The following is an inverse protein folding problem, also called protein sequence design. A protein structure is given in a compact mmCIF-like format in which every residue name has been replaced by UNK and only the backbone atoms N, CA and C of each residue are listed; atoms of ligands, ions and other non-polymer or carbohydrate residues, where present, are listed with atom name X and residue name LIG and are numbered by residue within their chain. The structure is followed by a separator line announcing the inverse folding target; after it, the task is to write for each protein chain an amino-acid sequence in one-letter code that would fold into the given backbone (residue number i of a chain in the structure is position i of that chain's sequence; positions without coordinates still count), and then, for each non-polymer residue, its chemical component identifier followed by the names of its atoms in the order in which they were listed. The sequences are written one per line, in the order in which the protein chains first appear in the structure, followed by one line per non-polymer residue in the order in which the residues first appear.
data_IF_750973595298
#
_entry.id   IF_750973595298
#
_cell.length_a   1.000
_cell.length_b   1.000
_cell.length_c   1.000
_cell.angle_alpha   90.00
_cell.angle_beta   90.00
_cell.angle_gamma   90.00
#
_symmetry.space_group_name_H-M   'P 1'
#
loop_
_entity.id
_entity.type
_entity.pdbx_description
1 polymer ?
#
# COMPACT_ATOMS: atom_id res chain seq x y z
N UNK A 1 64.91 30.58 -45.08
CA UNK A 1 65.31 29.77 -43.96
C UNK A 1 64.50 30.03 -42.72
N UNK A 2 64.55 28.76 -42.02
CA UNK A 2 63.63 28.29 -40.64
C UNK A 2 62.19 27.48 -41.09
N UNK A 3 62.95 26.03 -40.87
CA UNK A 3 62.24 25.24 -40.62
C UNK A 3 61.77 25.05 -38.71
N UNK A 4 60.13 25.13 -38.71
CA UNK A 4 59.87 24.65 -37.27
C UNK A 4 59.96 23.34 -36.96
N UNK A 5 60.20 23.36 -36.01
CA UNK A 5 60.70 21.70 -35.02
C UNK A 5 59.18 21.08 -34.90
N UNK A 6 58.97 20.15 -35.32
CA UNK A 6 57.90 19.78 -34.64
C UNK A 6 58.65 18.50 -33.28
N UNK A 7 58.01 18.92 -32.35
CA UNK A 7 58.13 18.22 -30.90
C UNK A 7 57.21 17.07 -31.06
N UNK A 8 58.20 15.55 -31.40
CA UNK A 8 57.42 14.66 -31.31
C UNK A 8 57.89 13.78 -30.29
N UNK A 9 56.49 13.50 -28.97
CA UNK A 9 56.60 12.76 -27.92
C UNK A 9 57.50 11.48 -28.13
N UNK A 10 57.87 11.24 -27.47
CA UNK A 10 58.55 9.49 -27.64
C UNK A 10 57.84 8.65 -26.26
N UNK A 11 56.56 8.40 -26.74
CA UNK A 11 56.15 7.29 -25.58
C UNK A 11 56.79 6.15 -25.51
N UNK A 12 57.08 6.25 -24.13
CA UNK A 12 57.93 4.76 -23.51
C UNK A 12 56.69 3.88 -23.41
N UNK A 13 56.49 2.98 -24.29
CA UNK A 13 55.49 1.97 -24.72
C UNK A 13 55.66 1.35 -23.67
N UNK A 14 56.17 0.81 -22.81
CA UNK A 14 56.29 -0.14 -21.39
C UNK A 14 55.54 0.51 -20.23
N UNK A 15 55.08 1.36 -19.99
CA UNK A 15 54.31 1.66 -18.51
C UNK A 15 52.76 2.41 -18.69
N UNK A 16 52.48 2.64 -20.28
CA UNK A 16 51.12 3.09 -20.50
C UNK A 16 49.78 2.30 -20.52
N UNK A 17 50.55 1.15 -20.61
CA UNK A 17 49.14 0.01 -20.85
C UNK A 17 48.66 0.01 -19.92
N UNK A 18 49.00 -0.90 -18.83
CA UNK A 18 48.62 -1.04 -17.66
C UNK A 18 47.80 0.48 -16.81
N UNK A 19 48.40 1.54 -17.03
CA UNK A 19 47.77 2.83 -16.34
C UNK A 19 46.56 3.35 -17.04
N UNK A 20 46.37 2.61 -18.78
CA UNK A 20 44.80 3.18 -19.04
C UNK A 20 44.14 1.55 -18.88
N UNK A 21 44.86 0.68 -18.61
CA UNK A 21 44.18 -0.54 -18.38
C UNK A 21 43.14 -0.02 -16.86
N UNK A 22 43.67 0.84 -15.88
CA UNK A 22 43.34 0.89 -14.48
C UNK A 22 42.47 1.55 -14.58
N UNK A 23 42.79 3.15 -15.32
CA UNK A 23 41.78 3.90 -15.89
C UNK A 23 40.20 3.72 -16.53
N UNK A 24 40.94 2.52 -17.40
CA UNK A 24 39.00 2.13 -17.72
C UNK A 24 38.49 0.98 -16.70
N UNK A 25 39.40 0.65 -16.09
CA UNK A 25 38.48 -0.47 -15.26
C UNK A 25 37.81 0.52 -14.09
N UNK A 26 38.69 1.09 -13.36
CA UNK A 26 38.08 1.92 -12.45
C UNK A 26 36.53 3.07 -13.10
N UNK A 27 36.73 3.86 -14.53
CA UNK A 27 35.84 4.21 -15.39
C UNK A 27 34.60 2.68 -15.43
N UNK A 28 34.69 1.91 -15.86
CA UNK A 28 33.63 1.20 -15.59
C UNK A 28 33.20 0.30 -14.13
N UNK A 29 33.97 0.43 -13.46
CA UNK A 29 33.37 0.30 -12.14
C UNK A 29 32.17 1.74 -11.67
N UNK A 30 32.99 2.22 -11.67
CA UNK A 30 32.15 3.59 -11.84
C UNK A 30 30.57 4.23 -12.02
N UNK A 31 30.73 3.70 -13.89
CA UNK A 31 29.80 3.64 -14.29
C UNK A 31 28.32 2.58 -13.88
N UNK A 32 29.09 1.30 -13.91
CA UNK A 32 28.30 0.02 -13.09
C UNK A 32 27.66 0.48 -11.75
N UNK A 33 28.26 0.94 -11.18
CA UNK A 33 27.82 1.58 -9.69
C UNK A 33 26.86 2.79 -9.92
N UNK A 34 26.65 3.57 -10.53
CA UNK A 34 25.53 4.69 -10.45
C UNK A 34 24.42 4.08 -11.47
N UNK A 35 24.65 3.16 -12.22
CA UNK A 35 23.58 2.03 -13.11
C UNK A 35 22.70 1.42 -11.88
N UNK A 36 23.54 0.64 -11.05
CA UNK A 36 23.21 0.59 -9.89
C UNK A 36 22.36 0.62 -9.16
N UNK A 37 23.22 2.30 -8.42
CA UNK A 37 22.19 2.60 -7.60
C UNK A 37 20.97 3.60 -8.43
N UNK A 38 20.88 3.89 -9.79
CA UNK A 38 19.46 4.10 -10.46
C UNK A 38 18.92 3.68 -10.47
N UNK A 39 19.14 2.20 -10.60
CA UNK A 39 17.77 1.12 -11.08
C UNK A 39 17.66 0.48 -9.17
N UNK A 40 18.49 0.52 -8.31
CA UNK A 40 17.82 0.49 -7.13
C UNK A 40 16.99 2.19 -6.50
N UNK A 41 16.79 3.24 -7.15
CA UNK A 41 16.40 3.80 -7.15
C UNK A 41 15.16 4.36 -7.52
N UNK A 42 14.67 3.50 -8.95
CA UNK A 42 13.75 3.33 -9.40
C UNK A 42 12.69 2.27 -8.53
N UNK A 43 13.12 0.80 -8.24
CA UNK A 43 12.24 -0.11 -7.53
C UNK A 43 12.01 0.17 -6.39
N UNK A 44 13.04 1.12 -5.72
CA UNK A 44 12.15 1.48 -4.59
C UNK A 44 10.80 2.85 -4.58
N UNK A 45 10.82 3.62 -5.97
CA UNK A 45 10.32 4.51 -6.46
C UNK A 45 8.33 3.53 -6.31
N UNK A 46 8.84 2.57 -7.26
CA UNK A 46 7.51 2.01 -7.65
C UNK A 46 7.15 0.64 -6.33
N UNK A 47 8.09 0.52 -5.24
CA UNK A 47 7.27 -0.33 -4.32
C UNK A 47 6.56 1.04 -3.51
N UNK A 48 7.31 2.18 -3.20
CA UNK A 48 6.35 2.83 -2.25
C UNK A 48 4.76 3.70 -3.45
N UNK A 49 5.50 3.82 -4.77
CA UNK A 49 3.99 3.77 -5.16
C UNK A 49 2.57 2.73 -4.88
N UNK A 50 3.42 1.37 -5.12
CA UNK A 50 2.14 0.29 -5.53
C UNK A 50 1.75 0.12 -3.86
N UNK A 51 2.25 0.76 -2.73
CA UNK A 51 1.92 0.79 -1.21
C UNK A 51 0.56 1.92 -1.20
N UNK A 52 1.12 3.00 -1.47
CA UNK A 52 0.43 4.33 -1.23
C UNK A 52 -0.85 3.79 -2.29
N UNK A 53 -1.14 3.59 -3.62
CA UNK A 53 -2.00 2.79 -4.77
C UNK A 53 -3.00 2.01 -3.53
N UNK A 54 -2.09 1.20 -2.79
CA UNK A 54 -3.02 -0.11 -2.18
C UNK A 54 -3.45 0.56 -1.01
N UNK A 55 -2.99 1.50 -0.46
CA UNK A 55 -3.58 2.03 1.13
C UNK A 55 -4.62 2.99 0.67
N UNK A 56 -4.65 3.82 -0.34
CA UNK A 56 -5.74 4.45 -1.13
C UNK A 56 -6.82 3.88 -1.90
N UNK A 57 -6.94 2.32 -2.06
CA UNK A 57 -7.70 1.66 -2.58
C UNK A 57 -8.84 0.83 -1.53
N UNK A 58 -7.95 0.52 -0.26
CA UNK A 58 -8.40 0.13 1.29
C UNK A 58 -9.31 1.75 1.69
N UNK A 59 -8.36 2.58 1.90
CA UNK A 59 -9.10 4.19 2.15
C UNK A 59 -10.31 4.07 1.86
N UNK A 60 -10.72 4.10 0.30
CA UNK A 60 -11.53 4.40 -0.15
C UNK A 60 -12.80 3.18 0.16
N UNK A 61 -12.32 1.82 0.36
CA UNK A 61 -13.15 0.60 0.84
C UNK A 61 -13.60 0.95 2.14
N UNK A 62 -12.58 1.88 3.16
CA UNK A 62 -13.50 2.07 4.15
C UNK A 62 -14.71 3.20 4.43
N UNK A 63 -14.34 4.26 3.76
CA UNK A 63 -15.29 5.22 3.11
C UNK A 63 -16.58 4.85 2.76
N UNK A 64 -16.13 3.55 1.75
CA UNK A 64 -17.69 3.04 1.48
C UNK A 64 -18.70 2.64 2.42
N UNK A 65 -17.95 1.93 3.50
CA UNK A 65 -18.10 1.12 4.54
C UNK A 65 -18.61 2.40 5.21
N UNK A 66 -17.99 3.38 5.94
CA UNK A 66 -19.22 4.55 6.48
C UNK A 66 -19.97 5.56 6.16
N UNK A 67 -20.25 5.07 4.50
CA UNK A 67 -21.27 5.39 4.01
C UNK A 67 -22.26 4.25 4.35
N UNK A 68 -22.14 3.04 3.99
CA UNK A 68 -23.18 2.56 4.54
C UNK A 68 -23.56 1.96 5.85
N UNK A 69 -22.77 2.82 6.35
CA UNK A 69 -22.88 2.92 7.77
C UNK A 69 -23.70 3.79 8.66
N UNK A 70 -24.66 4.38 7.18
CA UNK A 70 -25.39 5.33 7.48
C UNK A 70 -27.40 4.68 7.46
N UNK A 71 -27.97 5.86 8.19
CA UNK A 71 -29.15 5.53 8.29
C UNK A 71 -29.96 4.13 9.08
N UNK A 72 -30.73 2.77 8.36
CA UNK A 72 -30.99 2.01 9.49
C UNK A 72 -29.51 1.24 9.97
N UNK A 73 -28.45 0.85 8.81
CA UNK A 73 -27.19 0.02 9.05
C UNK A 73 -26.66 0.65 10.08
N UNK A 74 -26.89 2.20 10.66
CA UNK A 74 -25.96 2.62 11.81
C UNK A 74 -26.29 1.87 13.33
N UNK A 75 -27.52 1.16 13.52
CA UNK A 75 -27.73 0.50 14.71
C UNK A 75 -26.75 -0.97 14.91
N UNK A 76 -26.48 -0.85 13.78
CA UNK A 76 -25.10 -2.46 13.58
C UNK A 76 -23.76 -2.13 14.66
N UNK A 77 -23.58 -0.48 14.53
CA UNK A 77 -22.20 0.02 14.52
C UNK A 77 -21.67 -0.28 16.29
N UNK A 78 -22.86 -0.13 17.12
CA UNK A 78 -22.62 -1.03 18.50
C UNK A 78 -22.50 -1.76 18.97
N UNK A 79 -22.16 -2.84 17.96
CA UNK A 79 -22.11 -4.21 18.25
C UNK A 79 -20.82 -4.88 16.69
N UNK A 80 -20.47 -5.82 18.15
CA UNK A 80 -19.06 -6.53 17.24
C UNK A 80 -19.71 -7.30 15.71
N UNK A 81 -18.88 -7.58 14.74
CA UNK A 81 -19.50 -8.21 13.83
C UNK A 81 -19.89 -9.56 13.79
N UNK A 82 -19.59 -10.00 14.74
CA UNK A 82 -19.99 -11.74 15.08
C UNK A 82 -21.80 -11.42 15.65
N UNK A 83 -22.05 -10.68 16.58
CA UNK A 83 -23.26 -10.18 16.52
C UNK A 83 -24.27 -9.95 16.06
N UNK A 84 -23.85 -9.19 15.03
CA UNK A 84 -25.07 -8.55 14.16
C UNK A 84 -25.94 -9.30 13.48
N UNK A 85 -25.84 -10.55 13.48
CA UNK A 85 -26.62 -11.54 12.79
C UNK A 85 -27.79 -11.55 13.86
N UNK A 86 -27.16 -11.40 15.45
CA UNK A 86 -28.36 -11.47 16.07
C UNK A 86 -29.12 -10.67 16.97
N UNK A 87 -28.36 -9.01 16.24
CA UNK A 87 -29.16 -7.93 16.91
C UNK A 87 -29.70 -7.54 15.63
N UNK A 88 -29.38 -7.93 14.40
CA UNK A 88 -30.47 -7.35 13.39
C UNK A 88 -31.87 -7.59 13.44
N UNK A 89 -32.46 -8.10 13.74
CA UNK A 89 -33.77 -8.98 13.94
C UNK A 89 -34.35 -7.30 14.87
N UNK A 90 -33.42 -6.63 16.34
CA UNK A 90 -33.93 -5.66 16.45
C UNK A 90 -33.55 -4.05 15.88
N UNK A 91 -33.08 -4.11 14.89
CA UNK A 91 -32.20 -3.31 14.31
C UNK A 91 -33.17 -2.81 13.00
N UNK A 92 -34.42 -2.18 13.66
CA UNK A 92 -35.35 -2.04 11.96
C UNK A 92 -35.00 -1.72 10.80
N UNK A 93 -35.17 -2.42 9.46
CA UNK A 93 -34.55 -1.91 8.58
C UNK A 93 -32.99 -2.33 8.41
N UNK A 94 -32.43 -2.74 9.23
CA UNK A 94 -30.60 -2.82 8.96
C UNK A 94 -30.65 -4.16 8.59
N UNK A 95 -29.71 -3.91 7.57
CA UNK A 95 -28.92 -5.42 5.99
C UNK A 95 -27.77 -5.66 6.93
N UNK A 96 -27.30 -6.47 7.55
CA UNK A 96 -26.20 -6.77 8.25
C UNK A 96 -25.18 -7.01 6.66
N UNK A 97 -25.60 -7.59 5.68
CA UNK A 97 -25.43 -8.01 4.42
C UNK A 97 -24.65 -6.76 3.76
N UNK A 98 -25.66 -5.56 3.73
CA UNK A 98 -25.46 -4.39 3.27
C UNK A 98 -23.94 -3.63 3.76
N UNK A 99 -23.76 -3.59 5.07
CA UNK A 99 -22.47 -2.96 5.57
C UNK A 99 -21.30 -3.90 5.83
N UNK A 100 -21.76 -5.28 5.40
CA UNK A 100 -20.37 -6.33 5.34
C UNK A 100 -19.70 -6.85 4.32
N UNK A 101 -19.82 -6.00 3.09
CA UNK A 101 -20.12 -6.24 1.86
C UNK A 101 -19.80 -4.99 0.85
N UNK A 102 -19.26 -4.46 -0.01
CA UNK A 102 -19.78 -3.69 -1.02
C UNK A 102 -19.11 -3.43 -2.48
N UNK A 103 -18.60 -2.66 -3.28
CA UNK A 103 -17.96 -2.53 -4.14
C UNK A 103 -17.55 -1.17 -4.12
N UNK A 104 -15.77 -0.79 -4.36
CA UNK A 104 -15.34 0.64 -4.74
C UNK A 104 -14.31 0.73 -5.89
N UNK A 105 -14.64 1.14 -7.06
CA UNK A 105 -13.62 1.52 -8.02
C UNK A 105 -13.69 -0.03 -8.32
N UNK A 106 -14.95 -0.72 -8.60
CA UNK A 106 -15.23 -1.93 -9.22
C UNK A 106 -14.57 -3.10 -8.69
N UNK A 107 -13.75 -2.87 -7.43
CA UNK A 107 -13.04 -3.93 -7.30
C UNK A 107 -14.43 -4.12 -5.79
N UNK A 108 -14.88 -5.83 -5.50
CA UNK A 108 -15.34 -6.21 -4.23
C UNK A 108 -14.46 -5.55 -3.02
N UNK A 109 -15.19 -5.31 -2.03
CA UNK A 109 -14.88 -5.42 -0.66
C UNK A 109 -15.51 -6.28 0.11
N UNK A 110 -15.10 -6.96 0.95
CA UNK A 110 -15.32 -7.33 2.25
C UNK A 110 -15.10 -6.89 3.65
N UNK A 111 -15.72 -6.99 4.80
CA UNK A 111 -15.87 -6.65 5.98
C UNK A 111 -15.10 -8.28 6.45
N UNK A 112 -13.93 -8.28 7.12
CA UNK A 112 -13.07 -9.11 7.88
C UNK A 112 -13.35 -9.61 9.31
N UNK A 113 -13.69 -8.22 9.96
CA UNK A 113 -14.04 -7.73 11.09
C UNK A 113 -14.38 -6.37 11.52
N UNK A 114 -15.28 -6.66 12.59
CA UNK A 114 -15.77 -4.92 13.13
C UNK A 114 -16.12 -5.02 14.94
N UNK A 115 -14.56 -4.17 15.68
CA UNK A 115 -14.64 -4.17 16.69
C UNK A 115 -14.97 -2.80 17.50
N UNK A 116 -16.17 -2.52 17.92
CA UNK A 116 -16.66 -1.40 18.54
C UNK A 116 -15.63 -1.28 19.98
N UNK A 117 -15.57 -0.30 20.37
CA UNK A 117 -15.01 0.72 21.43
C UNK A 117 -16.13 1.97 21.86
N UNK A 118 -15.28 2.50 23.10
CA UNK A 118 -16.12 3.58 23.36
C UNK A 118 -15.36 4.77 22.65
N UNK A 119 -16.59 5.64 22.03
CA UNK A 119 -16.04 6.45 20.85
C UNK A 119 -14.89 6.26 19.55
N UNK A 120 -14.68 4.86 19.34
CA UNK A 120 -14.33 4.27 18.29
C UNK A 120 -14.67 2.77 17.75
N UNK A 121 -13.97 2.65 16.58
CA UNK A 121 -14.03 1.20 16.51
C UNK A 121 -13.21 0.80 15.57
N UNK A 122 -12.78 -0.61 15.62
CA UNK A 122 -11.23 -1.30 14.52
C UNK A 122 -12.10 -1.97 13.66
N UNK A 123 -11.87 -1.60 12.60
CA UNK A 123 -12.36 -2.02 10.95
C UNK A 123 -11.39 -2.86 10.66
N UNK A 124 -11.70 -3.87 9.95
CA UNK A 124 -10.52 -4.76 9.06
C UNK A 124 -11.41 -5.12 7.97
N UNK A 125 -11.04 -4.50 6.91
CA UNK A 125 -11.24 -5.17 5.13
C UNK A 125 -10.25 -5.58 4.58
N UNK A 126 -11.38 -6.30 3.82
CA UNK A 126 -10.63 -7.56 2.49
C UNK A 126 -10.85 -6.86 0.76
N UNK A 127 -10.09 -6.33 0.21
CA UNK A 127 -10.44 -6.68 -1.17
C UNK A 127 -10.52 -7.72 -1.71
N UNK A 128 -11.24 -7.91 -3.11
CA UNK A 128 -11.57 -9.30 -3.56
C UNK A 128 -10.29 -9.59 -4.29
N UNK A 129 -8.76 -8.70 -4.44
CA UNK A 129 -7.87 -9.38 -5.01
C UNK A 129 -6.63 -10.05 -4.08
N UNK A 130 -7.50 -10.09 -2.74
CA UNK A 130 -6.78 -10.43 -1.10
C UNK A 130 -6.06 -9.11 -0.25
N UNK A 131 -6.06 -8.01 -0.38
CA UNK A 131 -5.23 -7.00 -0.18
C UNK A 131 -6.11 -6.82 1.05
N UNK A 132 -5.72 -6.93 2.37
CA UNK A 132 -6.22 -6.44 3.94
C UNK A 132 -5.76 -5.47 4.44
N UNK A 133 -6.74 -4.49 4.80
CA UNK A 133 -6.20 -2.89 5.94
C UNK A 133 -7.19 -3.11 7.31
N UNK A 134 -6.46 -2.53 8.27
CA UNK A 134 -7.12 -2.37 9.41
C UNK A 134 -7.23 -0.88 9.59
N UNK A 135 -8.32 -0.63 10.52
CA UNK A 135 -9.28 0.90 10.27
C UNK A 135 -8.90 1.12 11.76
N UNK A 136 -8.56 2.54 12.31
CA UNK A 136 -9.84 3.14 13.91
C UNK A 136 -10.34 3.91 13.08
N UNK A 137 -11.50 3.82 13.44
CA UNK A 137 -12.96 4.32 13.11
C UNK A 137 -13.30 5.28 14.21
N UNK A 138 -13.50 7.01 14.18
CA UNK A 138 -13.90 7.70 15.36
C UNK A 138 -15.61 7.47 14.92
N UNK A 139 -16.29 7.08 16.12
CA UNK A 139 -17.77 6.86 16.07
C UNK A 139 -18.16 7.79 16.94
N UNK A 140 -19.41 8.58 16.47
CA UNK A 140 -20.05 9.57 17.42
C UNK A 140 -20.98 8.73 18.73
N UNK A 141 -20.44 9.64 20.12
CA UNK A 141 -20.83 8.98 21.19
C UNK A 141 -21.95 9.10 21.73
N UNK A 142 -23.15 9.87 20.79
CA UNK A 142 -24.01 10.36 20.80
C UNK A 142 -25.17 9.87 19.92
N UNK A 143 -24.80 9.57 18.88
CA UNK A 143 -25.48 8.92 17.55
C UNK A 143 -24.76 7.47 17.15
N UNK A 144 -25.06 6.58 16.41
CA UNK A 144 -24.01 5.44 15.84
C UNK A 144 -23.82 6.03 14.48
N UNK A 145 -22.88 6.76 14.37
CA UNK A 145 -22.47 7.27 13.34
C UNK A 145 -20.77 7.29 13.40
N UNK A 146 -20.16 7.13 11.87
CA UNK A 146 -18.60 6.99 11.86
C UNK A 146 -18.36 8.76 11.44
N UNK A 147 -17.48 9.57 12.18
CA UNK A 147 -17.19 10.94 11.95
C UNK A 147 -15.47 10.78 11.61
N UNK A 148 -14.78 9.92 11.61
CA UNK A 148 -13.36 10.14 11.05
C UNK A 148 -13.09 8.38 10.50
N UNK A 149 -11.96 8.47 9.85
CA UNK A 149 -11.40 7.10 9.49
C UNK A 149 -10.14 7.73 9.34
N UNK A 150 -9.08 6.83 10.98
CA UNK A 150 -7.91 6.80 10.83
C UNK A 150 -7.02 6.18 9.76
N UNK A 151 -5.49 6.27 9.98
CA UNK A 151 -4.71 5.99 8.87
C UNK A 151 -5.16 4.34 8.51
N UNK A 152 -4.56 3.96 7.29
CA UNK A 152 -4.67 2.23 7.30
C UNK A 152 -3.32 2.23 7.57
N UNK A 153 -3.78 0.44 8.28
CA UNK A 153 -2.91 -0.24 8.54
C UNK A 153 -2.72 -1.71 7.61
N UNK A 154 -2.35 -1.29 6.58
CA UNK A 154 -1.73 -2.31 5.79
C UNK A 154 -1.04 -3.84 6.72
N UNK A 155 -2.46 -4.84 6.31
CA UNK A 155 -1.76 -6.49 6.55
C UNK A 155 -0.72 -7.13 5.91
N UNK A 156 -0.16 -7.80 6.45
CA UNK A 156 0.37 -8.93 5.21
C UNK A 156 -0.96 -9.76 4.39
N UNK A 157 -0.46 -9.82 3.39
CA UNK A 157 -1.52 -10.86 2.60
C UNK A 157 -1.69 -11.92 3.10
N UNK A 158 -3.17 -12.35 4.06
CA UNK A 158 -3.39 -13.65 4.70
C UNK A 158 -3.35 -14.59 3.40
N UNK A 159 -2.52 -15.78 3.42
CA UNK A 159 -2.62 -16.53 2.39
C UNK A 159 -3.77 -17.56 2.25
N UNK A 160 -4.69 -17.04 1.46
CA UNK A 160 -5.56 -18.25 1.12
C UNK A 160 -5.20 -19.45 1.33
N UNK A 161 -5.53 -20.13 2.42
CA UNK A 161 -5.61 -21.38 2.55
C UNK A 161 -6.90 -21.93 1.70
N UNK A 162 -6.18 -22.22 0.17
CA UNK A 162 -7.04 -23.12 -0.47
C UNK A 162 -7.05 -24.78 -0.05
N UNK A 163 -8.20 -24.84 0.37
CA UNK A 163 -8.41 -25.81 1.36
C UNK A 163 -9.84 -26.08 2.27
N UNK A 164 -10.47 -26.32 1.55
CA UNK A 164 -11.47 -27.49 1.75
C UNK A 164 -12.53 -27.43 0.70
N UNK A 165 -12.58 -29.36 0.28
CA UNK A 165 -13.05 -30.22 -0.78
C UNK A 165 -14.98 -29.88 -0.91
#
# INVERSE_FOLDING_TARGET
MSLATAFRPQAQAGFVLPLALSASAVLLLGSASLHTLSLQGRLRVTDLQRREHAADQLRSAAQAFAAAARGPESCLLPWPFTDWSAVAQSCDGADPLALSRGVVAEIPWSLLDWQPSTGSGQLTLQLADGRTGSFRLGLDPIAPAVLEIGDVQLQARVPQLEGQR
#
